data_IF_505202525647
#
_entry.id   IF_505202525647
#
_cell.length_a   1.000
_cell.length_b   1.000
_cell.length_c   1.000
_cell.angle_alpha   90.00
_cell.angle_beta   90.00
_cell.angle_gamma   90.00
#
_symmetry.space_group_name_H-M   'P 1'
#
loop_
_entity.id
_entity.type
_entity.pdbx_description
1 polymer ?
#
# COMPACT_ATOMS: atom_id res chain seq x y z
N UNK A 1 -11.17 -22.75 6.18
CA UNK A 1 -10.61 -21.83 5.88
C UNK A 1 -9.50 -21.41 6.65
N UNK A 2 -8.03 -21.08 6.22
CA UNK A 2 -7.23 -20.95 6.79
C UNK A 2 -7.70 -19.16 7.11
N UNK A 3 -7.37 -18.68 8.44
CA UNK A 3 -7.38 -17.18 8.78
C UNK A 3 -5.65 -16.49 8.48
N UNK A 4 -5.64 -15.84 7.91
CA UNK A 4 -4.38 -14.70 7.71
C UNK A 4 -4.65 -13.62 8.57
N UNK A 5 -4.31 -12.82 10.11
CA UNK A 5 -4.40 -11.52 10.29
C UNK A 5 -3.57 -10.60 10.23
N UNK A 6 -4.10 -9.39 9.76
CA UNK A 6 -3.29 -8.19 9.04
C UNK A 6 -3.60 -6.87 9.93
N UNK A 7 -2.59 -6.67 10.13
CA UNK A 7 -1.55 -5.67 10.59
C UNK A 7 -1.72 -4.26 9.63
N UNK A 8 -2.54 -3.25 9.59
CA UNK A 8 -2.97 -2.00 8.91
C UNK A 8 -2.20 -1.06 9.22
N UNK A 9 -1.06 -0.51 8.44
CA UNK A 9 -0.03 0.90 9.92
C UNK A 9 0.22 1.75 8.93
N UNK A 10 -1.28 2.80 9.20
CA UNK A 10 -1.64 4.04 8.84
C UNK A 10 -3.22 3.81 8.46
N UNK A 11 -3.96 4.89 9.01
CA UNK A 11 -5.71 5.24 9.38
C UNK A 11 -5.78 6.81 8.17
N UNK A 12 -4.93 7.24 7.23
CA UNK A 12 -5.34 8.19 6.47
C UNK A 12 -6.24 7.47 5.22
N UNK A 13 -6.38 8.21 4.29
CA UNK A 13 -7.16 7.77 3.31
C UNK A 13 -6.89 6.13 2.49
N UNK A 14 -5.49 5.90 2.06
CA UNK A 14 -5.39 4.58 1.55
C UNK A 14 -5.87 3.74 3.20
N UNK A 15 -5.23 4.29 4.36
CA UNK A 15 -6.06 3.16 5.52
C UNK A 15 -7.32 2.48 5.20
N UNK A 16 -8.32 3.80 4.67
CA UNK A 16 -9.20 3.88 4.65
C UNK A 16 -9.84 2.86 3.28
N UNK A 17 -9.35 2.78 2.56
CA UNK A 17 -9.38 2.31 1.06
C UNK A 17 -8.86 1.03 1.34
N UNK A 18 -7.53 0.30 1.94
CA UNK A 18 -7.37 -0.80 1.79
C UNK A 18 -8.15 -1.78 2.86
N UNK A 19 -8.66 -0.86 4.34
CA UNK A 19 -9.83 -1.33 5.12
C UNK A 19 -10.63 -2.07 4.48
N UNK A 20 -11.97 -1.24 3.70
CA UNK A 20 -13.12 -1.22 2.60
C UNK A 20 -12.42 -2.76 1.72
N UNK A 21 -11.01 -2.80 1.13
CA UNK A 21 -10.91 -3.71 0.28
C UNK A 21 -10.28 -5.40 0.90
N UNK A 22 -9.83 -5.60 2.10
CA UNK A 22 -9.96 -6.10 3.29
C UNK A 22 -10.99 -6.92 3.57
N UNK A 23 -11.95 -6.26 4.02
CA UNK A 23 -13.65 -6.56 3.92
C UNK A 23 -13.91 -7.30 3.50
N UNK A 24 -13.96 -6.82 2.37
CA UNK A 24 -14.58 -7.33 0.84
C UNK A 24 -13.86 -8.18 -0.09
N UNK A 25 -12.84 -8.40 0.00
CA UNK A 25 -12.26 -9.35 -1.11
C UNK A 25 -12.93 -10.91 -0.82
N UNK A 26 -13.32 -11.11 0.02
CA UNK A 26 -14.06 -12.67 -0.19
C UNK A 26 -15.24 -12.42 -0.16
N UNK A 27 -15.65 -11.22 -0.68
CA UNK A 27 -17.12 -11.18 -1.23
C UNK A 27 -17.39 -11.17 -2.54
N UNK A 28 -15.73 -11.15 -3.12
CA UNK A 28 -15.75 -10.83 -5.02
C UNK A 28 -15.06 -11.56 -5.48
N UNK A 29 -14.01 -12.86 -4.45
CA UNK A 29 -13.12 -13.97 -4.76
C UNK A 29 -13.23 -14.73 -3.96
N UNK A 30 -13.48 -16.26 -4.52
CA UNK A 30 -13.47 -17.67 -3.83
C UNK A 30 -11.94 -17.93 -3.39
N UNK A 31 -11.76 -17.70 -2.20
CA UNK A 31 -10.17 -17.58 -1.76
C UNK A 31 -10.16 -18.47 -0.86
N UNK A 32 -9.09 -19.48 -0.81
CA UNK A 32 -8.26 -20.25 0.15
C UNK A 32 -8.27 -19.77 1.61
N UNK A 33 -8.27 -19.03 1.83
CA UNK A 33 -7.66 -17.86 3.17
C UNK A 33 -8.66 -16.76 3.70
N UNK A 34 -8.97 -16.35 4.27
CA UNK A 34 -9.88 -15.18 5.42
C UNK A 34 -8.91 -14.06 5.76
N UNK A 35 -9.14 -13.00 5.42
CA UNK A 35 -8.20 -11.74 5.94
C UNK A 35 -8.76 -11.79 7.44
N UNK A 36 -8.48 -11.61 8.58
CA UNK A 36 -8.46 -10.98 10.10
C UNK A 36 -8.31 -9.39 9.59
N UNK A 37 -9.14 -8.57 10.09
CA UNK A 37 -8.85 -7.01 10.43
C UNK A 37 -8.41 -7.32 11.72
N UNK A 38 -6.86 -7.34 12.06
CA UNK A 38 -6.85 -7.84 13.54
C UNK A 38 -6.54 -6.43 14.48
N UNK A 39 -4.94 -5.93 13.69
CA UNK A 39 -4.76 -4.57 14.48
C UNK A 39 -4.50 -4.14 12.97
N UNK A 40 -5.31 -2.06 13.63
CA UNK A 40 -5.24 -0.87 12.96
C UNK A 40 -3.88 -0.19 14.02
N UNK A 41 -2.86 0.64 13.17
CA UNK A 41 -1.97 1.19 13.66
C UNK A 41 -1.70 2.74 13.34
N UNK A 42 -1.77 3.65 14.37
CA UNK A 42 -1.56 5.17 14.00
C UNK A 42 -0.93 5.44 15.21
N UNK A 43 -1.19 7.12 15.19
CA UNK A 43 -0.47 7.68 16.41
C UNK A 43 -1.34 8.69 16.89
N UNK A 44 -2.91 8.54 16.80
CA UNK A 44 -3.64 9.02 17.69
C UNK A 44 -4.88 8.08 18.47
N UNK A 45 -4.76 7.92 19.51
CA UNK A 45 -5.97 6.72 20.09
C UNK A 45 -7.25 7.27 19.82
N UNK A 46 -7.17 7.70 20.20
CA UNK A 46 -9.10 8.21 20.03
C UNK A 46 -8.96 8.11 18.62
N UNK A 47 -8.58 8.54 17.85
CA UNK A 47 -8.43 8.69 16.37
C UNK A 47 -8.62 7.05 15.22
N UNK A 48 -7.75 6.42 16.35
CA UNK A 48 -7.46 5.11 15.89
C UNK A 48 -9.09 4.38 16.39
N UNK A 49 -9.46 4.37 17.67
CA UNK A 49 -10.91 3.90 18.37
C UNK A 49 -11.59 3.65 17.59
N UNK A 50 -11.89 5.04 16.82
CA UNK A 50 -12.93 5.52 16.18
C UNK A 50 -12.83 4.74 14.61
N UNK A 51 -11.48 4.85 14.29
CA UNK A 51 -11.62 4.18 12.82
C UNK A 51 -11.52 2.74 13.34
N UNK A 52 -11.23 2.35 14.29
CA UNK A 52 -11.54 0.40 13.92
C UNK A 52 -12.96 0.15 14.37
N UNK A 53 -13.76 1.08 14.92
CA UNK A 53 -14.95 0.81 15.38
C UNK A 53 -15.91 0.82 13.79
N UNK A 54 -15.69 1.33 13.04
CA UNK A 54 -15.90 2.15 11.71
C UNK A 54 -15.91 1.14 10.90
N UNK A 55 -14.17 0.38 10.40
CA UNK A 55 -14.04 -0.07 9.84
C UNK A 55 -14.14 -1.96 10.10
N UNK A 56 -14.04 -2.35 11.31
CA UNK A 56 -14.09 -3.30 12.17
C UNK A 56 -12.77 -3.89 12.07
N UNK A 57 -12.14 -3.31 12.71
CA UNK A 57 -10.60 -3.54 13.22
C UNK A 57 -10.78 -4.32 14.65
N UNK A 58 -10.47 -5.39 15.35
CA UNK A 58 -10.54 -5.88 16.48
C UNK A 58 -9.90 -5.08 17.43
N UNK A 59 -8.67 -5.02 17.34
CA UNK A 59 -7.63 -3.96 18.09
C UNK A 59 -6.76 -2.96 17.78
N UNK A 60 -6.45 -1.82 18.17
CA UNK A 60 -5.85 -0.47 17.80
C UNK A 60 -4.48 -0.93 18.89
N UNK A 61 -3.22 -0.29 17.97
CA UNK A 61 -1.67 -0.06 18.49
C UNK A 61 -1.96 1.29 17.81
N UNK A 62 -0.57 2.09 18.88
CA UNK A 62 0.00 3.38 18.58
C UNK A 62 1.47 3.31 18.26
N UNK A 63 2.24 2.16 18.49
CA UNK A 63 3.35 2.01 17.55
C UNK A 63 3.48 0.80 16.95
N UNK A 64 3.84 1.25 15.51
CA UNK A 64 3.72 -0.02 14.62
C UNK A 64 4.91 -0.96 14.58
N UNK A 65 6.37 -0.82 15.72
CA UNK A 65 6.70 -1.61 15.90
C UNK A 65 6.15 -2.80 16.78
N UNK A 66 5.24 -2.36 17.44
CA UNK A 66 4.82 -3.51 18.76
C UNK A 66 4.09 -4.27 17.81
N UNK A 67 3.36 -3.59 16.65
CA UNK A 67 2.19 -4.21 15.47
C UNK A 67 2.55 -5.30 14.86
N UNK A 68 4.15 -4.72 14.09
CA UNK A 68 4.89 -5.65 13.10
C UNK A 68 5.58 -6.97 14.23
N UNK A 69 5.87 -6.75 15.06
CA UNK A 69 6.58 -7.76 15.87
C UNK A 69 5.62 -9.03 16.54
N UNK A 70 4.20 -8.52 16.59
CA UNK A 70 3.39 -9.94 16.80
C UNK A 70 3.14 -11.32 16.28
N UNK A 71 3.33 -12.25 17.40
CA UNK A 71 3.34 -13.67 16.44
C UNK A 71 2.17 -13.69 15.96
N UNK A 72 1.39 -13.15 16.17
CA UNK A 72 -0.36 -13.73 15.62
C UNK A 72 -0.56 -12.74 14.63
N UNK A 73 0.20 -11.86 13.85
CA UNK A 73 -0.15 -10.73 12.30
C UNK A 73 0.83 -11.83 11.88
N UNK A 74 0.30 -11.63 10.52
CA UNK A 74 1.13 -12.65 9.05
C UNK A 74 1.00 -11.44 8.24
N UNK A 75 0.31 -10.25 8.04
CA UNK A 75 0.50 -9.41 6.87
C UNK A 75 0.67 -8.48 7.31
N UNK A 76 1.62 -7.39 6.69
CA UNK A 76 1.70 -6.10 7.83
C UNK A 76 1.54 -5.51 5.95
N UNK A 77 0.46 -4.65 6.35
CA UNK A 77 -0.27 -3.43 5.01
C UNK A 77 0.51 -1.87 5.23
N UNK A 78 1.29 -1.59 4.86
CA UNK A 78 1.81 -0.21 4.48
C UNK A 78 0.69 0.71 4.06
N UNK A 79 0.21 1.70 4.64
CA UNK A 79 -0.38 2.37 4.26
C UNK A 79 -0.06 4.00 4.53
N UNK A 80 0.85 4.11 5.03
CA UNK A 80 1.86 5.74 5.45
C UNK A 80 2.35 6.12 4.51
N UNK A 81 2.83 7.68 4.83
CA UNK A 81 3.41 8.18 3.92
C UNK A 81 4.98 7.53 3.51
N UNK A 82 5.63 7.55 3.08
CA UNK A 82 6.42 6.91 1.63
C UNK A 82 7.84 6.82 2.62
N UNK A 83 8.03 7.94 3.29
CA UNK A 83 9.38 8.38 4.38
C UNK A 83 9.46 6.75 5.46
N UNK A 84 8.44 6.24 5.98
CA UNK A 84 8.30 5.32 6.10
C UNK A 84 8.01 3.54 6.28
N UNK A 85 8.05 3.66 5.28
CA UNK A 85 7.92 2.60 4.66
C UNK A 85 9.03 1.14 4.31
N UNK A 86 10.44 2.08 4.42
CA UNK A 86 11.26 1.05 4.17
C UNK A 86 11.79 0.69 5.89
N UNK A 87 11.32 1.61 6.58
CA UNK A 87 11.75 1.02 8.13
C UNK A 87 10.69 -0.24 8.70
N UNK A 88 9.48 0.26 7.97
CA UNK A 88 7.97 -0.58 8.80
C UNK A 88 8.24 -2.27 7.46
N UNK A 89 8.68 -2.08 6.51
CA UNK A 89 8.21 -3.01 5.27
C UNK A 89 9.93 -4.08 6.03
N UNK A 90 11.17 -3.57 5.81
CA UNK A 90 12.19 -4.14 6.50
C UNK A 90 11.98 -4.77 7.80
N UNK A 91 11.30 -4.28 8.77
CA UNK A 91 11.32 -4.69 10.32
C UNK A 91 9.90 -5.62 10.13
N UNK A 92 9.11 -5.71 8.87
CA UNK A 92 8.23 -6.84 9.08
C UNK A 92 8.58 -7.65 8.54
N UNK A 93 9.61 -7.85 7.16
CA UNK A 93 10.59 -8.90 6.85
C UNK A 93 10.79 -9.81 7.76
N UNK A 94 11.80 -8.48 8.86
CA UNK A 94 12.68 -9.73 10.09
C UNK A 94 12.18 -10.44 10.20
N UNK A 95 10.57 -10.46 10.45
CA UNK A 95 9.80 -10.77 11.88
C UNK A 95 8.89 -11.80 11.24
N UNK A 96 9.41 -12.68 9.29
CA UNK A 96 8.68 -13.34 8.78
C UNK A 96 7.05 -12.77 8.51
N UNK A 97 6.89 -11.34 8.33
CA UNK A 97 5.49 -11.31 8.09
C UNK A 97 5.11 -10.91 6.57
N UNK A 98 4.58 -11.41 5.43
CA UNK A 98 4.02 -10.79 4.79
C UNK A 98 3.83 -9.36 3.99
N UNK A 99 4.08 -8.25 3.49
CA UNK A 99 4.12 -7.51 3.30
C UNK A 99 3.16 -6.88 1.86
N UNK A 100 2.64 -5.88 2.56
CA UNK A 100 1.65 -5.17 1.10
C UNK A 100 2.03 -3.81 1.33
N UNK A 101 2.47 -3.20 0.87
CA UNK A 101 3.06 -1.76 0.78
C UNK A 101 2.59 -0.61 -0.15
N UNK A 102 1.98 0.43 -0.07
CA UNK A 102 1.34 1.93 -0.71
C UNK A 102 2.55 1.95 -1.87
N UNK A 103 2.35 2.82 -2.95
CA UNK A 103 2.97 3.64 -3.55
C UNK A 103 3.23 4.61 -3.08
N UNK A 104 4.48 5.58 -3.52
CA UNK A 104 5.36 4.96 -4.20
C UNK A 104 6.44 4.27 -2.86
N UNK A 105 7.19 2.78 -3.56
CA UNK A 105 7.32 1.88 -2.62
C UNK A 105 8.52 2.02 -1.47
N UNK A 106 9.16 3.30 -1.65
CA UNK A 106 10.51 4.13 -1.27
C UNK A 106 10.71 5.58 -1.50
N UNK A 107 11.75 6.26 -0.77
CA UNK A 107 11.83 7.10 -0.99
C UNK A 107 13.10 7.57 -2.50
N UNK A 108 13.50 6.49 -2.61
CA UNK A 108 14.93 6.12 -3.51
C UNK A 108 14.99 4.73 -3.56
N UNK A 109 16.12 4.75 -4.69
CA UNK A 109 16.39 3.28 -5.17
C UNK A 109 16.65 2.50 -4.10
N UNK A 110 17.93 3.06 -3.46
CA UNK A 110 18.40 2.52 -2.53
C UNK A 110 17.67 1.89 -1.14
N UNK A 111 16.71 2.92 -0.87
CA UNK A 111 15.66 2.04 -0.24
C UNK A 111 14.88 0.99 -0.28
N UNK A 112 14.17 1.28 -2.09
CA UNK A 112 13.64 0.11 -2.38
C UNK A 112 14.10 -1.20 -2.57
N UNK A 113 15.74 -1.23 -2.74
CA UNK A 113 16.41 -2.10 -2.99
C UNK A 113 16.79 -2.99 -1.97
N UNK A 114 16.65 -2.56 -0.22
CA UNK A 114 17.18 -2.39 0.94
C UNK A 114 15.65 -3.43 1.39
N UNK A 115 14.31 -2.53 0.63
CA UNK A 115 13.08 -3.39 1.16
C UNK A 115 13.03 -4.62 0.53
N UNK A 116 13.22 -4.73 -0.82
CA UNK A 116 13.16 -6.23 -1.58
C UNK A 116 14.14 -7.34 -1.01
N UNK A 117 15.50 -6.20 -0.92
CA UNK A 117 16.34 -7.75 -0.35
C UNK A 117 16.04 -8.39 0.42
N UNK A 118 15.19 -7.86 2.12
CA UNK A 118 15.22 -7.92 3.26
C UNK A 118 13.47 -9.13 3.28
N UNK A 119 12.83 -8.71 2.03
CA UNK A 119 11.77 -9.76 1.74
C UNK A 119 12.14 -11.02 0.92
N UNK A 120 13.00 -10.70 0.17
CA UNK A 120 13.55 -11.62 -0.44
C UNK A 120 14.57 -13.17 0.39
N UNK A 121 15.09 -12.34 1.53
CA UNK A 121 16.03 -13.20 2.25
C UNK A 121 15.00 -14.08 3.57
N UNK A 122 14.00 -12.81 4.08
CA UNK A 122 12.79 -13.54 4.87
C UNK A 122 11.90 -14.62 4.37
N UNK A 123 12.14 -14.72 2.73
CA UNK A 123 11.15 -15.31 1.69
C UNK A 123 9.85 -15.25 2.08
N UNK A 124 9.25 -14.22 2.02
CA UNK A 124 7.64 -13.38 2.51
C UNK A 124 7.34 -13.09 0.89
N UNK A 125 6.05 -13.59 1.33
CA UNK A 125 4.90 -12.88 0.20
C UNK A 125 5.37 -11.24 0.21
N UNK A 126 5.68 -10.33 -0.78
CA UNK A 126 5.40 -8.75 -0.98
C UNK A 126 5.21 -8.49 -2.05
N UNK A 127 4.12 -7.41 -1.97
CA UNK A 127 3.77 -6.68 -3.19
C UNK A 127 3.56 -5.12 -3.14
N UNK A 128 3.49 -4.47 -4.16
CA UNK A 128 3.64 -3.13 -3.95
C UNK A 128 1.93 -2.99 -4.71
N UNK A 129 1.62 -1.94 -4.17
CA UNK A 129 -0.07 -1.46 -4.69
C UNK A 129 0.02 -0.25 -5.66
N UNK A 130 0.08 -0.75 -6.92
CA UNK A 130 -0.12 -0.43 -7.95
C UNK A 130 -1.53 -0.76 -8.57
N UNK A 131 -2.46 -0.26 -8.03
CA UNK A 131 -4.05 -0.51 -8.02
C UNK A 131 -4.15 -0.55 -9.55
N UNK A 132 -4.19 0.70 -10.41
CA UNK A 132 -4.39 1.15 -11.81
C UNK A 132 -4.00 -0.31 -12.42
N UNK A 133 -3.04 -0.88 -12.83
CA UNK A 133 -2.46 -1.87 -13.13
C UNK A 133 -3.81 -3.10 -13.35
N UNK A 134 -4.59 -2.99 -11.61
CA UNK A 134 -5.71 -3.71 -11.44
C UNK A 134 -6.64 -2.97 -12.68
N UNK A 135 -6.77 -1.97 -12.93
CA UNK A 135 -8.17 -1.59 -13.63
C UNK A 135 -8.66 -2.58 -14.71
N UNK A 136 -9.86 -2.65 -15.00
CA UNK A 136 -10.18 -3.55 -16.37
C UNK A 136 -10.12 -3.00 -17.30
N UNK A 137 -9.90 -1.60 -17.94
CA UNK A 137 -9.86 -1.14 -18.93
C UNK A 137 -8.46 -1.30 -18.98
N UNK A 138 -7.30 -0.92 -17.89
CA UNK A 138 -5.88 -0.97 -18.39
C UNK A 138 -5.31 -2.57 -18.48
N UNK A 139 -5.77 -3.60 -17.54
CA UNK A 139 -5.74 -4.87 -17.95
C UNK A 139 -6.01 -5.38 -19.36
N UNK A 140 -7.30 -4.92 -20.28
CA UNK A 140 -7.28 -4.52 -21.06
C UNK A 140 -7.01 -4.70 -22.15
N UNK A 141 -6.49 -3.43 -22.01
CA UNK A 141 -5.41 -2.57 -22.85
C UNK A 141 -3.69 -3.69 -23.02
N UNK A 142 -3.53 -3.87 -21.95
CA UNK A 142 -2.42 -4.48 -21.75
C UNK A 142 -2.51 -5.99 -22.67
N UNK A 143 -3.27 -6.79 -22.77
CA UNK A 143 -4.06 -7.80 -23.28
C UNK A 143 -4.19 -7.67 -24.71
N UNK A 144 -4.47 -6.62 -25.25
CA UNK A 144 -5.16 -6.53 -26.51
C UNK A 144 -3.39 -6.14 -26.96
N UNK A 145 -2.62 -5.36 -26.84
CA UNK A 145 -1.21 -5.36 -27.02
C UNK A 145 -0.66 -6.50 -26.93
N UNK A 146 -0.80 -7.06 -26.08
CA UNK A 146 0.22 -8.31 -25.84
C UNK A 146 -0.38 -9.47 -26.97
N UNK A 147 -1.90 -9.42 -27.81
CA UNK A 147 -2.00 -10.10 -28.44
C UNK A 147 -1.71 -9.64 -29.97
N UNK A 148 -1.15 -8.97 -29.90
CA UNK A 148 -0.42 -8.00 -31.21
C UNK A 148 -1.73 -7.44 -32.01
N UNK A 149 -2.97 -6.95 -31.29
CA UNK A 149 -3.58 -6.40 -31.60
C UNK A 149 -4.08 -4.95 -32.46
N UNK A 150 -2.60 -4.20 -31.83
CA UNK A 150 -2.71 -2.93 -32.25
C UNK A 150 -0.87 -2.91 -33.10
N UNK A 151 -0.59 -4.08 -33.46
CA UNK A 151 0.82 -4.28 -33.93
C UNK A 151 2.14 -3.90 -32.85
N UNK A 152 3.10 -3.78 -33.48
CA UNK A 152 3.93 -3.53 -32.38
C UNK A 152 4.23 -1.85 -32.29
N UNK A 153 4.02 -2.18 -30.75
CA UNK A 153 4.20 -0.68 -30.53
C UNK A 153 5.19 0.48 -30.28
N UNK A 154 5.34 1.65 -31.24
CA UNK A 154 6.45 2.27 -31.75
C UNK A 154 5.91 3.51 -30.67
N UNK A 155 5.71 4.11 -30.29
CA UNK A 155 5.51 5.25 -29.46
C UNK A 155 4.89 4.71 -28.37
N UNK A 156 4.76 5.70 -27.08
CA UNK A 156 3.16 5.71 -26.04
C UNK A 156 3.79 7.20 -25.52
N UNK A 157 2.66 7.64 -25.52
CA UNK A 157 1.90 9.07 -24.68
C UNK A 157 1.02 9.11 -24.01
N UNK A 158 1.35 9.55 -22.91
CA UNK A 158 0.02 9.54 -21.61
C UNK A 158 0.26 10.94 -20.77
N UNK A 159 -0.75 11.22 -20.48
CA UNK A 159 -1.37 12.50 -19.84
C UNK A 159 -2.13 12.25 -18.51
N UNK A 160 -1.78 12.57 -17.19
CA UNK A 160 -2.60 12.90 -16.10
C UNK A 160 -2.79 14.11 -15.33
N UNK A 161 -4.14 14.29 -16.03
CA UNK A 161 -4.70 15.60 -14.85
C UNK A 161 -5.50 15.38 -13.93
N UNK A 162 -5.33 16.81 -12.96
CA UNK A 162 -6.43 16.64 -11.90
C UNK A 162 -5.73 18.09 -11.40
N UNK A 163 -7.02 18.65 -10.53
CA UNK A 163 -7.35 19.53 -10.22
C UNK A 163 -6.95 20.05 -8.41
N UNK A 164 -6.35 19.07 -8.00
CA UNK A 164 -6.14 19.11 -6.58
C UNK A 164 -5.83 20.19 -5.85
N UNK A 165 -4.28 20.83 -6.96
CA UNK A 165 -3.25 21.62 -6.40
C UNK A 165 -3.81 23.00 -7.26
N UNK A 166 -4.87 23.17 -7.99
CA UNK A 166 -5.14 24.09 -8.78
C UNK A 166 -5.17 25.42 -8.42
N UNK A 167 -5.64 25.29 -7.08
CA UNK A 167 -5.94 26.63 -6.56
C UNK A 167 -4.52 27.18 -5.79
N UNK A 168 -3.85 28.30 -5.54
CA UNK A 168 -3.13 28.95 -5.30
C UNK A 168 -2.94 28.72 -3.52
N UNK A 169 -4.19 29.01 -3.41
CA UNK A 169 -3.94 29.34 -1.34
C UNK A 169 -4.28 27.64 -1.10
N UNK A 170 -4.45 26.98 -1.46
CA UNK A 170 -4.56 25.30 -0.91
C UNK A 170 -3.26 25.73 0.09
N UNK A 171 -3.92 24.80 0.91
CA UNK A 171 -2.28 24.58 2.38
C UNK A 171 -1.03 23.18 1.32
N UNK A 172 0.11 24.04 1.58
CA UNK A 172 1.30 22.75 0.96
C UNK A 172 1.00 21.85 1.95
N UNK A 173 0.51 20.68 1.13
CA UNK A 173 0.72 19.46 2.20
C UNK A 173 2.35 18.64 1.89
N UNK A 174 2.44 17.19 2.41
CA UNK A 174 3.69 17.00 2.33
C UNK A 174 3.71 16.14 0.88
N UNK A 175 2.92 15.92 0.01
CA UNK A 175 3.17 15.20 -1.07
C UNK A 175 4.12 16.78 -2.21
N UNK A 176 3.71 18.00 -1.84
CA UNK A 176 4.51 18.62 -2.28
C UNK A 176 5.99 19.45 -1.80
N UNK A 177 6.26 18.48 -0.27
CA UNK A 177 7.15 18.83 -0.31
C UNK A 177 8.62 17.77 -0.24
N UNK A 178 9.28 18.46 -0.79
CA UNK A 178 10.41 17.51 -1.47
C UNK A 178 11.29 16.06 -0.69
N UNK A 179 11.49 16.66 0.37
CA UNK A 179 12.14 15.83 1.68
C UNK A 179 11.07 14.53 2.20
N UNK A 180 10.04 15.24 1.69
CA UNK A 180 8.84 13.79 2.34
C UNK A 180 8.12 13.03 1.07
N UNK A 181 8.08 14.03 -0.12
CA UNK A 181 6.97 13.44 -1.34
C UNK A 181 8.20 12.45 -2.19
N UNK A 182 9.78 12.53 -1.44
CA UNK A 182 10.60 11.61 -2.49
C UNK A 182 10.54 12.16 -3.94
N UNK A 183 10.28 11.17 -4.66
CA UNK A 183 10.26 11.60 -6.68
C UNK A 183 9.00 12.23 -6.92
N UNK A 184 7.86 12.60 -6.04
CA UNK A 184 7.20 13.53 -6.30
C UNK A 184 6.20 12.87 -7.00
N UNK A 185 5.15 13.16 -7.53
CA UNK A 185 4.85 13.15 -9.45
C UNK A 185 5.27 12.06 -9.65
N UNK A 186 6.18 11.82 -10.14
CA UNK A 186 6.75 10.64 -10.75
C UNK A 186 6.73 9.30 -10.02
N UNK A 187 7.04 9.15 -8.66
CA UNK A 187 6.40 8.20 -8.30
C UNK A 187 5.17 7.75 -7.73
N UNK A 188 4.13 9.20 -7.33
CA UNK A 188 3.55 9.36 -6.92
C UNK A 188 2.32 8.82 -8.04
N UNK A 189 2.28 8.69 -9.22
CA UNK A 189 1.20 8.82 -10.28
C UNK A 189 2.33 8.02 -11.45
N UNK A 190 3.23 8.39 -12.10
CA UNK A 190 3.70 7.49 -12.92
C UNK A 190 4.47 6.03 -12.64
N UNK A 191 4.53 5.95 -11.41
CA UNK A 191 5.26 4.64 -11.39
C UNK A 191 3.96 3.22 -11.26
N UNK A 192 2.59 3.73 -11.90
CA UNK A 192 1.59 2.52 -11.96
C UNK A 192 1.69 2.03 -13.00
#
# INVERSE_FOLDING_TARGET
MRELNVALIGQGFMGRAHSHAWRNVATFFDMPIRPVLKVVCGTRREALEAFARRWGWEEVETDWRRAVTREDIHIVDITTPPWLHREIAVEAARHGKHIFCEKPLAMNAAEAQEMYLAAEAAKVIHALNHNYRKYPAVALAKRLIDQGRIGEVRHWRSAYFNSRWIDPQSPITWHLQREKAGTGVIGGLHSH
#
